data_IF_361255135694
#
_entry.id   IF_361255135694
#
_cell.length_a   1.000
_cell.length_b   1.000
_cell.length_c   1.000
_cell.angle_alpha   90.00
_cell.angle_beta   90.00
_cell.angle_gamma   90.00
#
_symmetry.space_group_name_H-M   'P 1'
#
loop_
_entity.id
_entity.type
_entity.pdbx_description
1 polymer ?
#
# COMPACT_ATOMS: atom_id res chain seq x y z
N UNK A 1 30.43 -1.33 -33.40
CA UNK A 1 29.15 -1.02 -33.29
C UNK A 1 28.51 -2.57 -32.52
N UNK A 2 28.20 -1.92 -31.19
CA UNK A 2 27.45 -0.93 -30.64
C UNK A 2 26.67 -1.50 -29.22
N UNK A 3 27.46 -0.59 -28.08
CA UNK A 3 27.07 -1.23 -26.67
C UNK A 3 25.60 -0.83 -26.54
N UNK A 4 24.58 -2.04 -26.92
CA UNK A 4 23.11 -1.72 -26.39
C UNK A 4 23.18 -1.90 -24.37
N UNK A 5 24.13 -0.81 -23.86
CA UNK A 5 23.69 -0.68 -22.72
C UNK A 5 21.81 -0.96 -22.72
N UNK A 6 21.23 -1.82 -21.48
CA UNK A 6 20.33 -2.16 -21.45
C UNK A 6 20.08 -1.12 -20.21
N UNK A 7 19.76 0.43 -20.88
CA UNK A 7 18.99 1.02 -19.76
C UNK A 7 18.15 0.61 -18.77
N UNK A 8 18.07 -0.07 -17.73
CA UNK A 8 17.18 -0.31 -16.90
C UNK A 8 16.40 0.88 -16.32
N UNK A 9 15.39 1.21 -17.34
CA UNK A 9 14.35 2.03 -16.92
C UNK A 9 12.96 1.37 -16.03
N UNK A 10 13.48 1.04 -14.82
CA UNK A 10 12.35 0.66 -13.70
C UNK A 10 12.23 1.64 -12.91
N UNK A 11 12.70 3.03 -12.53
CA UNK A 11 12.75 3.74 -11.71
C UNK A 11 11.18 3.69 -11.27
N UNK A 12 10.82 3.94 -10.25
CA UNK A 12 9.54 3.71 -10.01
C UNK A 12 9.00 5.44 -10.04
N UNK A 13 8.33 5.56 -11.11
CA UNK A 13 7.61 6.78 -11.38
C UNK A 13 7.00 7.65 -10.15
N UNK A 14 8.31 8.52 -9.40
CA UNK A 14 7.81 9.21 -7.95
C UNK A 14 6.44 10.31 -8.32
N UNK A 15 6.36 10.72 -9.48
CA UNK A 15 4.56 11.41 -10.04
C UNK A 15 3.52 10.98 -9.17
N UNK A 16 3.23 9.69 -9.34
CA UNK A 16 2.04 8.52 -9.44
C UNK A 16 2.04 8.68 -8.12
N UNK A 17 0.15 8.81 -8.01
CA UNK A 17 -0.64 8.95 -6.56
C UNK A 17 -0.52 7.33 -6.68
N UNK A 18 -0.58 6.90 -5.08
CA UNK A 18 -0.44 5.62 -4.66
C UNK A 18 -1.65 5.56 -3.66
N UNK A 19 -2.06 4.33 -3.65
CA UNK A 19 -3.71 3.93 -3.02
C UNK A 19 -3.66 2.88 -2.78
N UNK A 20 -4.15 2.58 -1.56
CA UNK A 20 -4.52 0.95 -1.11
C UNK A 20 -5.56 0.31 -2.13
N UNK A 21 -5.07 -1.10 -2.11
CA UNK A 21 -5.69 -1.87 -3.00
C UNK A 21 -6.19 -3.31 -2.46
N UNK A 22 -5.71 -3.57 -1.00
CA UNK A 22 -5.85 -4.52 -0.36
C UNK A 22 -7.08 -3.65 1.53
N UNK A 23 -8.30 -5.03 1.70
CA UNK A 23 -8.37 -4.65 3.41
C UNK A 23 -7.69 -4.76 4.00
N UNK A 24 -7.60 -4.46 5.21
CA UNK A 24 -6.62 -4.31 6.51
C UNK A 24 -7.24 -4.18 7.71
N UNK A 25 -6.61 -4.60 8.64
CA UNK A 25 -7.23 -4.36 10.13
C UNK A 25 -6.02 -3.82 11.11
N UNK A 26 -6.53 -3.18 12.18
CA UNK A 26 -5.21 -2.81 13.32
C UNK A 26 -5.31 -4.14 14.06
N UNK A 27 -4.07 -4.40 14.28
CA UNK A 27 -4.03 -5.41 15.45
C UNK A 27 -3.59 -5.17 17.05
N UNK A 28 -4.92 -5.05 17.71
CA UNK A 28 -4.89 -4.65 19.12
C UNK A 28 -3.73 -5.09 19.92
N UNK A 29 -2.66 -4.89 20.42
CA UNK A 29 -1.44 -5.45 21.01
C UNK A 29 0.09 -4.69 20.83
N UNK A 30 0.26 -4.38 19.57
CA UNK A 30 1.08 -3.58 19.68
C UNK A 30 1.41 -2.46 18.72
N UNK A 31 2.24 -1.18 18.95
CA UNK A 31 2.64 0.04 18.57
C UNK A 31 1.93 0.56 16.88
N UNK A 32 0.54 -0.26 16.82
CA UNK A 32 0.00 0.21 15.70
C UNK A 32 0.04 -0.51 14.42
N UNK A 33 0.35 -2.05 14.55
CA UNK A 33 0.45 -3.17 14.05
C UNK A 33 -0.41 -3.44 13.32
N UNK A 34 -0.22 -3.72 11.43
CA UNK A 34 -1.38 -3.56 10.47
C UNK A 34 -1.57 -4.49 9.86
N UNK A 35 -2.31 -5.50 9.79
CA UNK A 35 -2.26 -6.74 9.05
C UNK A 35 -3.40 -6.76 8.05
N UNK A 36 -3.18 -7.27 6.85
CA UNK A 36 -3.71 -7.34 5.66
C UNK A 36 -4.89 -8.24 5.40
N UNK A 37 -6.02 -8.29 5.42
CA UNK A 37 -6.55 -9.70 4.96
C UNK A 37 -6.89 -10.19 3.79
N UNK A 38 -6.71 -11.26 3.84
CA UNK A 38 -6.43 -12.39 2.67
C UNK A 38 -7.93 -12.37 1.76
N UNK A 39 -7.65 -11.72 0.61
CA UNK A 39 -8.43 -11.83 -0.70
C UNK A 39 -9.45 -12.99 -0.76
N UNK A 40 -8.57 -14.13 -0.16
CA UNK A 40 -9.69 -15.58 -0.53
C UNK A 40 -9.69 -16.29 0.80
N UNK A 41 -9.60 -15.65 2.07
CA UNK A 41 -10.41 -16.70 3.33
C UNK A 41 -10.92 -14.60 4.14
N UNK A 42 -11.66 -13.75 4.41
CA UNK A 42 -11.33 -13.13 4.91
C UNK A 42 -10.98 -12.87 6.79
N UNK A 43 -10.87 -14.02 6.98
CA UNK A 43 -10.98 -14.98 8.26
C UNK A 43 -9.75 -14.52 8.96
N UNK A 44 -8.53 -14.58 7.55
CA UNK A 44 -7.46 -15.01 7.15
C UNK A 44 -6.77 -13.67 7.36
N UNK A 45 -5.31 -13.25 8.34
CA UNK A 45 -4.75 -11.94 7.87
C UNK A 45 -3.35 -12.62 7.99
N UNK A 46 -2.09 -11.04 7.60
CA UNK A 46 -1.14 -11.18 7.25
C UNK A 46 -0.43 -10.14 7.99
N UNK A 47 0.36 -10.38 8.97
CA UNK A 47 0.72 -9.10 9.53
C UNK A 47 1.34 -8.55 8.36
N UNK A 48 1.84 -7.08 8.33
CA UNK A 48 3.00 -6.33 7.45
C UNK A 48 4.08 -6.46 8.40
N UNK A 49 5.72 -6.04 7.74
CA UNK A 49 6.47 -5.70 8.38
C UNK A 49 6.31 -4.10 8.90
N UNK A 50 7.02 -3.75 9.44
CA UNK A 50 6.63 -1.89 9.84
C UNK A 50 6.67 -1.24 8.64
N UNK A 51 7.96 -1.49 7.76
CA UNK A 51 8.34 -0.54 6.60
C UNK A 51 7.02 -0.64 5.72
N UNK A 52 6.89 -1.83 5.62
CA UNK A 52 5.70 -1.93 4.46
C UNK A 52 4.19 -1.89 5.16
N UNK A 53 4.25 -2.00 6.52
CA UNK A 53 2.95 -1.00 7.47
C UNK A 53 2.56 0.12 6.91
N UNK A 54 3.71 1.12 7.51
CA UNK A 54 4.02 2.63 7.30
C UNK A 54 3.60 2.86 5.58
N UNK A 55 4.33 2.93 5.13
CA UNK A 55 4.03 2.51 3.34
C UNK A 55 2.34 2.67 3.13
N UNK A 56 1.79 1.38 3.50
CA UNK A 56 0.51 1.16 3.23
C UNK A 56 -0.26 2.31 3.71
N UNK A 57 0.10 2.64 5.21
CA UNK A 57 -1.45 3.28 5.68
C UNK A 57 -1.25 4.68 5.27
N UNK A 58 -0.33 5.31 4.32
CA UNK A 58 0.21 6.15 4.01
C UNK A 58 -0.49 6.44 2.79
N UNK A 59 -0.51 5.23 1.82
CA UNK A 59 -1.35 4.85 0.42
C UNK A 59 -2.88 5.35 0.48
N UNK A 60 -3.23 6.84 0.55
CA UNK A 60 -4.42 7.54 0.31
C UNK A 60 -4.83 7.72 -1.27
N UNK A 61 -3.95 7.39 -2.19
CA UNK A 61 -4.40 8.03 -3.46
C UNK A 61 -4.77 9.49 -3.72
N UNK A 62 -4.58 10.11 -2.62
CA UNK A 62 -4.24 11.78 -2.91
C UNK A 62 -2.85 12.09 -2.79
N UNK A 63 -1.81 11.54 -2.61
CA UNK A 63 -0.31 11.97 -2.39
C UNK A 63 0.20 10.92 -3.61
N UNK A 64 1.45 11.77 -4.24
CA UNK A 64 2.05 11.00 -5.15
C UNK A 64 3.29 10.56 -4.25
N UNK A 65 4.13 9.60 -4.26
CA UNK A 65 5.20 8.35 -4.16
C UNK A 65 6.33 9.54 -3.65
N UNK A 66 6.40 10.65 -4.59
CA UNK A 66 7.28 12.02 -4.02
C UNK A 66 6.96 12.65 -3.14
N UNK A 67 5.92 12.71 -3.08
CA UNK A 67 5.03 13.48 -1.55
C UNK A 67 5.46 12.59 0.01
N UNK A 68 5.37 11.23 -0.37
CA UNK A 68 5.77 10.18 0.61
C UNK A 68 6.71 10.23 1.24
N UNK A 69 8.00 10.28 0.07
CA UNK A 69 9.31 10.46 0.33
C UNK A 69 9.89 11.65 0.91
N UNK A 70 9.36 12.88 0.88
CA UNK A 70 9.12 14.21 1.42
C UNK A 70 8.43 14.30 2.68
N UNK A 71 7.56 13.56 2.96
CA UNK A 71 7.02 13.44 4.27
C UNK A 71 7.88 12.64 5.27
N UNK A 72 8.49 11.52 4.85
CA UNK A 72 8.85 10.50 5.58
C UNK A 72 10.91 11.17 5.61
N UNK A 73 11.34 11.76 4.67
CA UNK A 73 12.30 12.11 5.12
C UNK A 73 12.40 13.54 5.95
N UNK A 74 11.03 14.24 6.54
CA UNK A 74 10.83 15.35 6.66
C UNK A 74 10.67 14.75 8.48
N UNK A 75 10.41 13.54 8.76
CA UNK A 75 10.63 13.13 10.13
C UNK A 75 12.21 13.09 10.50
N UNK A 76 13.22 12.77 9.97
CA UNK A 76 14.19 13.18 9.99
C UNK A 76 15.24 14.52 10.41
N UNK A 77 14.41 15.29 10.60
CA UNK A 77 15.21 16.69 11.21
C UNK A 77 16.19 17.16 10.51
N UNK A 78 17.36 17.18 10.60
CA UNK A 78 18.65 17.71 9.66
C UNK A 78 18.98 16.89 9.05
N UNK A 79 19.29 15.38 8.94
CA UNK A 79 20.27 14.12 9.01
C UNK A 79 19.35 12.58 8.51
N UNK A 80 18.66 12.85 6.87
CA UNK A 80 18.13 11.97 7.03
C UNK A 80 18.86 10.38 6.29
N UNK A 81 18.63 9.62 6.53
CA UNK A 81 19.74 8.19 5.66
C UNK A 81 20.09 8.61 4.13
N UNK A 82 20.93 8.33 4.01
CA UNK A 82 21.17 8.34 2.03
C UNK A 82 20.63 7.68 1.52
N UNK A 83 20.37 6.60 2.31
CA UNK A 83 19.50 5.30 1.87
C UNK A 83 17.80 5.39 1.85
N UNK A 84 17.43 6.39 2.51
CA UNK A 84 15.74 6.35 2.79
C UNK A 84 14.80 6.28 1.89
N UNK A 85 15.65 7.39 0.46
CA UNK A 85 14.85 7.38 -0.34
C UNK A 85 14.45 6.12 -1.20
N UNK A 86 16.00 5.29 -1.35
CA UNK A 86 16.12 3.96 -1.55
C UNK A 86 14.93 2.55 -1.38
N UNK A 87 15.17 2.95 -0.09
CA UNK A 87 14.39 1.70 0.77
C UNK A 87 12.77 2.14 0.33
N UNK A 88 12.09 3.52 0.46
CA UNK A 88 11.06 3.76 0.41
C UNK A 88 10.63 3.05 -1.29
N UNK A 89 11.20 3.61 -1.85
CA UNK A 89 10.91 3.37 -3.50
C UNK A 89 10.65 1.51 -3.21
N UNK A 90 11.82 0.72 -2.70
CA UNK A 90 11.51 -0.73 -2.85
C UNK A 90 10.33 -1.48 -1.74
N UNK A 91 10.38 -0.47 -0.99
CA UNK A 91 8.73 -0.65 -0.28
C UNK A 91 7.99 -0.57 -0.90
N UNK A 92 7.54 0.19 -1.93
CA UNK A 92 6.50 1.41 -2.60
C UNK A 92 6.73 0.02 -3.77
N UNK A 93 7.26 -0.38 -4.27
CA UNK A 93 7.43 -1.17 -5.56
C UNK A 93 7.24 -2.83 -4.86
N UNK A 94 7.40 -3.47 -3.86
CA UNK A 94 6.80 -4.98 -3.08
C UNK A 94 5.44 -4.18 -2.80
N UNK A 95 4.84 -3.42 -2.45
CA UNK A 95 3.28 -3.19 -1.83
C UNK A 95 2.66 -3.36 -3.44
N UNK A 96 3.39 -2.85 -4.54
CA UNK A 96 2.70 -2.52 -5.83
C UNK A 96 2.82 -3.74 -6.57
N UNK A 97 4.06 -4.72 -6.28
CA UNK A 97 3.88 -5.68 -6.90
C UNK A 97 3.25 -7.35 -6.22
N UNK A 98 3.08 -7.17 -4.67
CA UNK A 98 2.00 -7.79 -4.17
C UNK A 98 0.67 -7.46 -4.58
N UNK A 99 0.52 -5.99 -5.21
CA UNK A 99 -1.23 -5.94 -5.35
C UNK A 99 -1.89 -4.93 -4.09
N UNK A 100 -1.15 -5.25 -3.59
CA UNK A 100 -1.56 -4.21 -2.33
C UNK A 100 -1.55 -3.08 -2.14
N UNK A 101 -0.88 -2.20 -2.91
CA UNK A 101 -0.73 -0.88 -3.87
C UNK A 101 -1.39 -0.68 -5.02
N UNK A 102 -1.79 -0.03 -5.46
CA UNK A 102 -1.78 0.28 -7.16
C UNK A 102 -1.23 2.19 -6.97
N UNK A 103 -0.49 2.26 -8.19
CA UNK A 103 -0.25 3.31 -8.74
C UNK A 103 -1.23 4.13 -9.62
N UNK A 104 -1.32 5.49 -9.74
CA UNK A 104 -1.99 5.98 -10.63
C UNK A 104 -1.50 7.54 -11.25
N UNK A 105 -1.86 7.72 -12.77
CA UNK A 105 -1.83 9.15 -12.96
C UNK A 105 -2.60 10.46 -12.06
N UNK A 106 -3.75 9.97 -11.88
CA UNK A 106 -4.29 10.97 -11.21
C UNK A 106 -4.98 10.50 -9.65
N UNK A 107 -5.43 11.81 -8.50
CA UNK A 107 -5.49 11.21 -7.68
C UNK A 107 -7.02 10.22 -7.29
N UNK A 108 -7.12 9.35 -6.27
CA UNK A 108 -7.96 8.52 -6.22
C UNK A 108 -8.76 8.51 -5.18
N UNK A 109 -10.43 8.88 -4.80
CA UNK A 109 -10.58 8.40 -3.82
C UNK A 109 -10.54 6.42 -3.45
N UNK A 110 -9.95 6.04 -2.26
CA UNK A 110 -10.12 4.47 -2.50
C UNK A 110 -11.70 4.47 -2.04
N UNK A 111 -11.92 3.20 -2.77
CA UNK A 111 -13.01 2.21 -1.90
C UNK A 111 -13.53 1.89 -0.56
N UNK A 112 -14.72 2.55 0.07
CA UNK A 112 -14.79 2.28 1.52
C UNK A 112 -14.11 1.54 1.79
N UNK A 113 -14.62 0.37 1.45
CA UNK A 113 -13.63 -1.06 2.38
C UNK A 113 -11.90 -0.98 2.38
N UNK A 114 -11.42 -0.22 1.70
CA UNK A 114 -10.00 -0.03 1.69
C UNK A 114 -9.37 0.98 2.40
N UNK A 115 -10.43 2.35 2.63
CA UNK A 115 -10.17 3.57 3.02
C UNK A 115 -9.96 3.72 4.67
N UNK A 116 -10.41 2.37 5.00
CA UNK A 116 -10.62 2.09 6.71
C UNK A 116 -10.22 1.00 7.34
N UNK A 117 -9.99 0.31 8.49
CA UNK A 117 -9.66 -0.59 8.63
C UNK A 117 -10.97 -1.54 9.19
N UNK A 118 -11.40 -2.50 8.69
CA UNK A 118 -12.31 -3.80 8.72
C UNK A 118 -13.18 -3.22 10.25
N UNK A 119 -12.67 -3.80 11.17
CA UNK A 119 -13.38 -2.68 12.54
C UNK A 119 -13.99 -1.42 12.50
N UNK A 120 -13.49 -0.80 11.83
CA UNK A 120 -14.08 0.93 11.76
C UNK A 120 -15.13 0.80 11.01
N UNK A 121 -15.57 -0.18 9.57
CA UNK A 121 -16.10 -0.75 8.71
C UNK A 121 -17.80 -0.93 9.23
N UNK A 122 -18.94 -0.42 8.42
CA UNK A 122 -19.87 -1.27 8.90
C UNK A 122 -20.23 -2.61 8.18
N UNK A 123 -20.47 -3.47 9.06
CA UNK A 123 -20.31 -4.63 8.94
C UNK A 123 -20.70 -5.30 7.74
N UNK A 124 -22.05 -4.52 7.84
CA UNK A 124 -23.25 -4.98 6.38
C UNK A 124 -22.89 -4.21 4.90
N UNK A 125 -22.47 -2.92 5.37
CA UNK A 125 -21.61 -2.81 4.13
C UNK A 125 -20.09 -3.68 3.89
N UNK A 126 -19.52 -3.61 4.65
CA UNK A 126 -17.84 -4.75 4.48
C UNK A 126 -18.96 -5.54 3.84
N UNK A 127 -19.84 -6.60 4.52
CA UNK A 127 -19.92 -7.55 3.72
C UNK A 127 -20.28 -7.67 2.35
N UNK A 128 -21.20 -6.31 1.92
CA UNK A 128 -21.67 -6.25 0.44
C UNK A 128 -20.58 -6.07 -0.13
N UNK A 129 -19.49 -4.77 -0.31
CA UNK A 129 -18.26 -4.95 -0.65
C UNK A 129 -17.47 -6.13 -0.70
N UNK A 130 -17.37 -7.14 0.05
CA UNK A 130 -16.54 -8.12 0.53
C UNK A 130 -17.28 -9.50 -1.68
N UNK A 131 -18.11 -8.77 -1.41
CA UNK A 131 -19.02 -9.86 -2.47
C UNK A 131 -18.98 -8.98 -3.74
N UNK A 132 -19.71 -7.66 -3.91
CA UNK A 132 -18.88 -6.86 -5.62
C UNK A 132 -18.16 -6.89 -5.80
N UNK A 133 -17.14 -6.98 -5.31
CA UNK A 133 -15.73 -6.48 -5.76
C UNK A 133 -14.99 -7.59 -6.15
N UNK A 134 -15.29 -9.10 -6.46
CA UNK A 134 -15.08 -9.87 -6.90
C UNK A 134 -13.85 -11.17 -5.76
N UNK A 135 -14.04 -10.35 -4.40
CA UNK A 135 -13.28 -11.37 -3.63
C UNK A 135 -14.15 -12.62 -3.28
N UNK A 136 -13.68 -13.79 -3.77
CA UNK A 136 -13.84 -15.36 -3.80
C UNK A 136 -14.57 -15.33 -4.94
N UNK A 137 -13.76 -16.38 -6.20
CA UNK A 137 -14.00 -17.27 -6.46
C UNK A 137 -13.75 -17.94 -5.45
N UNK A 138 -14.68 -18.82 -4.46
CA UNK A 138 -14.92 -20.04 -3.77
C UNK A 138 -14.86 -21.04 -4.73
N UNK A 139 -13.51 -21.98 -4.87
CA UNK A 139 -13.67 -23.48 -4.81
C UNK A 139 -14.41 -24.33 -5.20
N UNK A 140 -15.67 -24.97 -5.78
CA UNK A 140 -16.39 -25.90 -5.92
C UNK A 140 -15.79 -27.14 -5.00
#
# INVERSE_FOLDING_TARGET
MGGEEIESSDELDQSHYFCRNNAYTRLTGGDGEVALVDKRDPKQTVSLEPWLATVFMLADGQHTVGELIGHLRGQYMEQPPAELERTILSVVERLVDSGTVRLNEAPIEPAYHLARPIEELDPEEAKRFLQEDGYYQLPH
#
